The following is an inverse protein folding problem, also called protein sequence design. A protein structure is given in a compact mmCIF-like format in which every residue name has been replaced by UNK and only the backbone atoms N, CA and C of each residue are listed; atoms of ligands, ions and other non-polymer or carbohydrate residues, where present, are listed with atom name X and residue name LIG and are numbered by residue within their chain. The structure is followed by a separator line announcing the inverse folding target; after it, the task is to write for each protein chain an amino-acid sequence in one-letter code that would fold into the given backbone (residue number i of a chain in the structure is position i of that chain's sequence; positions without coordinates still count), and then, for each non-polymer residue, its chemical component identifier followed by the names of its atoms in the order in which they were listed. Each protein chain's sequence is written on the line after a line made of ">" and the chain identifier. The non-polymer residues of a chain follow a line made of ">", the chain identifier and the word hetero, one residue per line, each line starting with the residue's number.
data_IF_366871082881
#
_entry.id   IF_366871082881
#
_cell.length_a   1.000
_cell.length_b   1.000
_cell.length_c   1.000
_cell.angle_alpha   90.00
_cell.angle_beta   90.00
_cell.angle_gamma   90.00
#
_symmetry.space_group_name_H-M   'P 1'
#
loop_
_entity.id
_entity.type
_entity.pdbx_description
1 polymer ?
#
# COMPACT_ATOMS: atom_id res chain seq x y z
N UNK A 1 8.85 4.41 -11.28
CA UNK A 1 8.73 4.12 -12.55
C UNK A 1 10.03 4.28 -13.38
N UNK A 2 10.79 5.01 -12.76
CA UNK A 2 12.47 5.58 -13.27
C UNK A 2 13.26 4.31 -12.77
N UNK A 3 13.00 3.28 -12.10
CA UNK A 3 13.81 2.41 -11.97
C UNK A 3 14.70 2.85 -11.09
N UNK A 4 14.84 4.34 -10.16
CA UNK A 4 15.45 4.49 -9.49
C UNK A 4 15.08 3.65 -7.78
N UNK A 5 16.05 3.64 -7.06
CA UNK A 5 15.77 3.03 -5.52
C UNK A 5 14.97 4.08 -4.61
N UNK A 6 14.29 3.53 -3.86
CA UNK A 6 13.09 4.91 -3.30
C UNK A 6 13.18 4.48 -1.80
N UNK A 7 14.00 3.23 -1.67
CA UNK A 7 14.15 2.69 0.03
C UNK A 7 13.35 1.66 0.32
N UNK A 8 13.20 1.43 1.45
CA UNK A 8 12.73 -0.19 2.00
C UNK A 8 11.32 0.50 3.13
N UNK A 9 10.45 -1.15 3.21
CA UNK A 9 9.00 -1.00 3.84
C UNK A 9 9.51 -2.65 3.97
N UNK A 10 9.26 -2.58 5.33
CA UNK A 10 9.04 -3.35 6.55
C UNK A 10 7.72 -3.90 6.91
N UNK A 11 7.94 -4.92 6.93
CA UNK A 11 6.18 -5.53 7.60
C UNK A 11 6.65 -6.96 8.98
N UNK A 12 6.15 -6.13 9.87
CA UNK A 12 5.76 -7.20 11.26
C UNK A 12 4.83 -7.09 11.54
N UNK A 13 4.68 -8.21 12.15
CA UNK A 13 3.61 -8.42 13.51
C UNK A 13 3.28 -7.66 14.51
N UNK A 14 2.18 -6.80 14.51
CA UNK A 14 2.24 -6.04 15.61
C UNK A 14 2.18 -7.00 17.03
N UNK A 15 2.62 -6.81 17.94
CA UNK A 15 2.68 -7.63 19.23
C UNK A 15 1.55 -7.46 20.14
N UNK A 16 1.31 -6.14 19.97
CA UNK A 16 -0.17 -5.56 20.76
C UNK A 16 -1.48 -5.74 20.05
N UNK A 17 -1.22 -5.72 18.74
CA UNK A 17 -2.29 -5.24 17.72
C UNK A 17 -2.60 -6.45 17.39
N UNK A 18 -3.60 -6.78 16.74
CA UNK A 18 -4.47 -7.32 14.99
C UNK A 18 -3.79 -6.49 13.93
N UNK A 19 -3.21 -7.64 12.92
CA UNK A 19 -2.56 -6.58 11.89
C UNK A 19 -1.34 -6.90 11.62
N UNK A 20 -0.57 -5.82 10.60
CA UNK A 20 0.54 -5.59 10.48
C UNK A 20 1.43 -4.66 10.52
N UNK A 21 2.07 -4.33 11.15
CA UNK A 21 3.08 -3.17 11.20
C UNK A 21 3.77 -2.41 9.91
N UNK A 22 3.81 -1.46 9.13
CA UNK A 22 4.77 -1.13 7.45
C UNK A 22 5.65 -0.30 8.23
N UNK A 23 6.95 -0.60 8.72
CA UNK A 23 8.31 1.06 8.66
C UNK A 23 8.62 0.98 7.63
N UNK A 24 8.10 2.27 7.52
CA UNK A 24 8.90 2.78 6.12
C UNK A 24 10.45 3.66 6.42
N UNK A 25 11.52 3.38 5.39
CA UNK A 25 12.27 4.20 5.06
C UNK A 25 12.65 4.43 4.11
N UNK A 26 12.13 5.54 3.50
CA UNK A 26 12.06 6.25 2.37
C UNK A 26 12.83 7.09 1.55
N UNK A 27 12.96 7.43 0.49
CA UNK A 27 14.07 8.62 -0.22
C UNK A 27 13.42 8.56 -1.78
N UNK A 28 13.81 9.82 -2.28
CA UNK A 28 14.00 9.97 -3.98
C UNK A 28 12.41 10.26 -4.20
N UNK A 29 11.91 10.40 -3.20
CA UNK A 29 10.29 10.40 -3.86
C UNK A 29 10.05 11.86 -3.52
N UNK A 30 8.50 12.52 -4.41
CA UNK A 30 8.50 14.27 -4.35
C UNK A 30 8.06 14.20 -2.89
N UNK A 31 7.84 15.49 -2.79
CA UNK A 31 7.53 16.07 -1.91
C UNK A 31 6.13 16.30 -1.20
N UNK A 32 5.22 16.12 -0.40
CA UNK A 32 4.28 16.62 -0.14
C UNK A 32 3.59 14.89 0.52
N UNK A 33 1.97 14.48 0.40
CA UNK A 33 0.99 13.78 0.65
C UNK A 33 1.08 12.40 -0.33
N UNK A 34 1.36 11.20 0.14
CA UNK A 34 1.10 10.10 -0.71
C UNK A 34 0.75 8.99 -0.57
N UNK A 35 -0.65 8.47 -1.37
CA UNK A 35 -1.22 6.96 -0.77
C UNK A 35 -0.38 6.31 -0.97
N UNK A 36 -0.58 4.91 -0.06
CA UNK A 36 0.02 3.93 -0.16
C UNK A 36 -0.87 2.68 -0.47
N UNK A 37 -0.62 1.25 -0.95
CA UNK A 37 -1.80 0.30 -0.90
C UNK A 37 -0.94 -0.92 -1.36
N UNK A 38 -1.29 -1.86 -0.63
CA UNK A 38 -1.39 -3.31 -1.20
C UNK A 38 -2.11 -3.55 -2.19
N UNK A 39 -1.81 -3.93 -3.55
CA UNK A 39 -2.45 -4.14 -4.79
C UNK A 39 -2.25 -6.47 -4.76
N UNK A 40 -3.17 -6.31 -5.74
CA UNK A 40 -3.19 -8.01 -5.86
C UNK A 40 -2.24 -8.96 -5.58
N UNK A 41 -1.70 -8.94 -6.63
CA UNK A 41 -0.31 -9.30 -7.32
C UNK A 41 1.08 -9.03 -7.16
N UNK A 42 2.16 -9.94 -6.92
CA UNK A 42 3.31 -9.73 -6.67
C UNK A 42 4.19 -9.06 -7.64
N UNK A 43 3.57 -8.73 -8.58
CA UNK A 43 3.97 -8.03 -9.78
C UNK A 43 4.74 -6.13 -9.39
N UNK A 44 5.59 -5.46 -9.97
CA UNK A 44 6.17 -4.09 -10.18
C UNK A 44 6.74 -3.86 -11.42
N UNK A 45 6.49 -4.23 -12.62
CA UNK A 45 6.55 -3.72 -13.53
C UNK A 45 6.68 -3.12 -14.17
N UNK A 46 7.77 -2.14 -14.24
CA UNK A 46 8.21 0.00 -14.22
C UNK A 46 7.71 -0.12 -16.01
N UNK A 47 7.38 0.89 -16.80
CA UNK A 47 7.27 2.13 -15.66
C UNK A 47 5.66 2.00 -14.85
N UNK A 48 4.79 1.77 -15.30
CA UNK A 48 3.54 1.94 -14.77
C UNK A 48 2.93 1.49 -13.49
N UNK A 49 3.72 -0.03 -13.52
CA UNK A 49 3.34 -0.69 -12.60
C UNK A 49 1.73 -1.30 -12.47
N UNK A 50 1.13 -1.81 -14.10
CA UNK A 50 -0.16 -2.07 -13.91
C UNK A 50 0.08 -3.54 -13.31
N UNK A 51 0.98 -4.69 -13.09
CA UNK A 51 0.92 -5.50 -13.12
C UNK A 51 0.77 -6.39 -11.90
N UNK A 52 1.27 -4.91 -11.08
CA UNK A 52 0.76 -4.95 -9.61
C UNK A 52 -0.77 -5.57 -9.40
N UNK A 53 -1.93 -5.17 -10.42
CA UNK A 53 -3.17 -5.31 -10.50
C UNK A 53 -3.97 -4.30 -9.36
N UNK A 54 -5.01 -4.01 -9.02
CA UNK A 54 -5.83 -3.68 -8.56
C UNK A 54 -5.49 -3.86 -6.52
N UNK A 55 -5.66 -2.97 -6.12
CA UNK A 55 -6.20 -3.53 -4.20
C UNK A 55 -6.15 -4.53 -3.95
N UNK A 56 -5.61 -4.75 -3.21
CA UNK A 56 -5.37 -6.45 -2.64
C UNK A 56 -7.20 -5.95 -1.50
N UNK A 57 -7.78 -6.99 -2.35
CA UNK A 57 -9.43 -6.85 -1.80
C UNK A 57 -9.85 -8.26 -2.00
N UNK A 58 -9.64 -9.26 -0.71
CA UNK A 58 -10.50 -10.26 -0.98
C UNK A 58 -11.96 -10.51 -0.44
N UNK A 59 -12.30 -9.73 0.27
CA UNK A 59 -13.18 -9.29 0.77
C UNK A 59 -14.16 -8.67 -0.35
N UNK A 60 -13.97 -8.48 -1.37
CA UNK A 60 -14.82 -7.13 -2.58
C UNK A 60 -15.58 -5.99 -1.96
N UNK A 61 -14.73 -5.90 -1.21
CA UNK A 61 -15.47 -4.36 -0.42
C UNK A 61 -15.09 -3.25 -1.81
N UNK A 62 -15.84 -2.38 -1.17
CA UNK A 62 -15.32 -0.59 -1.75
C UNK A 62 -14.28 0.15 -1.48
N UNK A 63 -13.70 0.83 -2.07
CA UNK A 63 -12.19 1.79 -1.93
C UNK A 63 -12.88 2.25 -0.79
N UNK A 64 -11.78 2.78 -0.01
CA UNK A 64 -11.68 4.05 1.30
C UNK A 64 -12.04 3.91 2.08
N UNK A 65 -11.48 3.98 3.18
CA UNK A 65 -11.68 3.98 4.88
C UNK A 65 -13.05 5.13 5.12
N UNK A 66 -13.56 5.95 4.41
CA UNK A 66 -14.34 7.01 4.92
C UNK A 66 -15.25 6.77 3.57
N UNK A 67 -15.47 5.70 3.04
CA UNK A 67 -16.32 5.13 1.77
C UNK A 67 -17.69 5.12 2.56
N UNK A 68 -19.12 6.00 2.12
CA UNK A 68 -20.15 5.70 2.84
C UNK A 68 -20.93 4.57 1.84
N UNK A 69 -20.43 4.24 1.16
CA UNK A 69 -20.63 3.21 0.62
C UNK A 69 -20.61 1.47 0.49
N UNK A 70 -19.81 1.74 1.90
CA UNK A 70 -18.99 -0.01 2.08
C UNK A 70 -18.55 0.44 3.68
N UNK A 71 -19.08 -0.43 4.81
CA UNK A 71 -18.60 -0.66 6.18
C UNK A 71 -17.65 -0.83 6.08
N UNK A 72 -16.46 -1.32 5.60
CA UNK A 72 -15.03 -1.56 5.59
C UNK A 72 -14.52 -1.35 4.19
N UNK A 73 -13.20 -0.57 4.28
CA UNK A 73 -12.35 -0.71 2.89
C UNK A 73 -11.74 -1.83 2.59
N UNK A 74 -11.36 -1.35 1.13
CA UNK A 74 -9.96 -2.64 0.84
C UNK A 74 -9.03 -3.31 1.59
N UNK A 75 -8.96 -4.51 1.91
CA UNK A 75 -7.79 -4.78 2.76
C UNK A 75 -6.40 -4.20 2.52
N UNK A 76 -6.42 -3.72 1.49
CA UNK A 76 -5.16 -2.83 0.94
C UNK A 76 -4.93 -1.22 1.28
N UNK A 77 -6.30 -1.23 1.59
CA UNK A 77 -6.45 0.41 1.63
C UNK A 77 -5.78 0.98 3.02
N UNK A 78 -4.63 2.35 3.18
CA UNK A 78 -4.17 2.57 4.41
C UNK A 78 -4.36 4.00 4.11
N UNK A 79 -3.83 4.75 5.39
CA UNK A 79 -3.70 6.02 5.61
C UNK A 79 -2.89 6.50 4.47
N UNK A 80 -2.89 8.09 4.34
CA UNK A 80 -1.60 8.55 3.30
C UNK A 80 -0.27 8.77 4.25
N UNK A 81 0.66 9.01 3.87
CA UNK A 81 2.29 9.56 4.69
C UNK A 81 2.60 10.80 4.19
N UNK A 82 3.30 11.60 4.51
CA UNK A 82 3.75 12.82 4.36
C UNK A 82 5.38 12.14 3.98
N UNK A 83 5.47 12.73 2.99
CA UNK A 83 7.10 12.78 2.01
C UNK A 83 7.41 14.40 2.50
N UNK A 84 8.97 15.06 3.22
CA UNK A 84 9.70 15.78 3.64
C UNK A 84 9.84 16.56 2.37
N UNK A 85 10.24 17.81 2.26
CA UNK A 85 10.91 19.00 1.37
C UNK A 85 12.33 17.91 0.72
N UNK A 86 13.21 17.28 1.31
CA UNK A 86 14.48 16.62 1.13
C UNK A 86 13.82 15.31 0.69
N UNK A 87 13.09 14.50 0.28
CA UNK A 87 12.43 13.46 -0.71
C UNK A 87 12.15 12.42 0.30
N UNK A 88 12.38 12.46 1.63
CA UNK A 88 12.47 11.68 2.59
C UNK A 88 11.30 11.02 3.13
N UNK A 89 11.04 10.12 3.76
CA UNK A 89 9.47 9.83 4.71
C UNK A 89 10.37 8.40 5.62
N UNK A 90 10.57 8.87 6.73
CA UNK A 90 10.64 7.52 8.00
C UNK A 90 9.35 7.93 8.78
N UNK A 91 8.53 6.89 8.30
CA UNK A 91 7.19 6.68 9.43
C UNK A 91 6.58 5.18 9.24
N UNK A 92 5.72 5.03 10.17
CA UNK A 92 4.92 3.60 10.33
C UNK A 92 3.39 3.73 10.22
N UNK A 93 2.56 2.97 9.53
CA UNK A 93 1.53 2.66 9.12
C UNK A 93 1.36 1.29 9.41
N UNK A 94 -0.02 0.69 10.11
CA UNK A 94 -0.62 -0.15 10.84
C UNK A 94 -1.39 -0.45 10.30
N UNK A 95 -2.02 -1.82 9.32
CA UNK A 95 -2.95 -2.16 8.60
C UNK A 95 -3.45 -3.40 9.68
N UNK A 96 -4.78 -3.32 9.92
CA UNK A 96 -5.38 -4.50 11.14
C UNK A 96 -5.97 -5.39 10.25
N UNK A 97 -6.03 -4.83 8.75
CA UNK A 97 -6.93 -6.11 8.01
C UNK A 97 -6.41 -6.73 7.42
N UNK A 98 -5.03 -6.55 7.16
CA UNK A 98 -4.26 -7.67 6.50
C UNK A 98 -3.40 -8.51 7.36
N UNK A 99 -2.40 -9.53 6.51
CA UNK A 99 -1.56 -10.65 7.94
C UNK A 99 -0.34 -10.99 7.34
N UNK A 100 0.67 -11.36 8.15
CA UNK A 100 1.38 -11.91 7.69
C UNK A 100 1.65 -13.78 7.77
N UNK A 101 0.43 -13.96 8.00
CA UNK A 101 0.13 -15.64 8.62
C UNK A 101 -0.60 -16.26 7.32
N UNK A 102 -1.74 -17.14 7.79
CA UNK A 102 -2.18 -17.53 6.27
C UNK A 102 -3.69 -17.39 6.53
N UNK A 103 -4.51 -17.49 5.39
CA UNK A 103 -5.94 -17.34 5.14
C UNK A 103 -6.20 -16.09 4.08
N UNK A 104 -7.15 -15.68 3.73
CA UNK A 104 -7.80 -15.20 2.60
C UNK A 104 -7.02 -13.59 3.16
N UNK A 105 -6.52 -13.18 3.84
CA UNK A 105 -6.37 -11.67 4.14
C UNK A 105 -4.89 -11.77 4.06
N UNK A 106 -4.22 -12.77 4.63
CA UNK A 106 -2.54 -12.52 3.98
C UNK A 106 -2.23 -11.51 3.17
N UNK A 107 -1.04 -10.96 3.14
CA UNK A 107 -0.23 -10.75 2.12
C UNK A 107 0.24 -11.62 1.18
N UNK A 108 0.49 -12.66 1.65
CA UNK A 108 1.02 -14.10 0.62
C UNK A 108 -0.03 -14.44 0.24
N UNK A 109 -1.37 -13.76 -0.22
CA UNK A 109 -2.18 -14.87 -0.61
C UNK A 109 -2.19 -14.93 -2.07
N UNK A 110 -3.08 -15.70 -2.63
CA UNK A 110 -2.77 -15.32 -3.82
C UNK A 110 -1.67 -15.50 -4.65
N UNK A 111 -0.68 -15.70 -4.19
CA UNK A 111 0.89 -16.10 -4.96
C UNK A 111 1.75 -14.75 -4.58
N UNK A 112 0.86 -13.80 -3.47
CA UNK A 112 1.12 -12.81 -2.94
C UNK A 112 1.06 -11.46 -3.68
N UNK A 113 1.57 -10.38 -2.80
CA UNK A 113 0.80 -9.25 -2.86
C UNK A 113 2.15 -7.88 -3.15
N UNK A 114 1.89 -6.82 -3.98
CA UNK A 114 3.05 -5.69 -4.31
C UNK A 114 2.28 -4.35 -3.43
N UNK A 115 3.32 -3.69 -2.95
CA UNK A 115 2.91 -2.51 -2.24
C UNK A 115 3.04 -1.16 -2.71
N UNK A 116 2.46 -0.52 -3.24
CA UNK A 116 2.92 0.43 -4.43
C UNK A 116 2.04 2.15 -3.70
N UNK A 117 2.88 3.01 -4.07
CA UNK A 117 3.16 4.07 -3.83
C UNK A 117 2.52 5.25 -4.76
N UNK A 118 1.58 5.81 -4.53
CA UNK A 118 0.65 6.75 -5.75
C UNK A 118 1.57 8.28 -5.47
N UNK A 119 0.97 9.25 -7.21
CA UNK A 119 1.88 9.93 -6.87
C UNK A 119 0.76 11.50 -6.28
N UNK A 120 0.37 11.20 -5.67
CA UNK A 120 -0.95 11.83 -5.00
C UNK A 120 -1.59 10.84 -3.36
N UNK A 121 -1.94 11.91 -2.84
CA UNK A 121 -3.05 11.41 -1.50
C UNK A 121 -4.16 10.49 -2.23
N UNK A 122 -4.70 9.59 -1.51
CA UNK A 122 -5.86 9.16 -1.45
C UNK A 122 -6.89 9.84 -0.79
N UNK A 123 -8.11 10.32 -1.49
CA UNK A 123 -9.15 10.90 -0.79
C UNK A 123 -9.93 9.89 0.12
N UNK A 124 -9.69 8.86 0.46
CA UNK A 124 -9.85 8.04 1.23
C UNK A 124 -11.17 7.34 1.02
N UNK A 125 -12.52 7.41 -0.34
CA UNK A 125 -13.62 7.57 -0.38
C UNK A 125 -14.25 7.25 -1.98
N UNK A 126 -13.18 7.32 -2.80
CA UNK A 126 -13.24 7.45 -4.20
C UNK A 126 -13.24 6.24 -5.10
N UNK A 127 -14.14 5.23 -5.19
CA UNK A 127 -13.69 4.26 -6.05
C UNK A 127 -13.02 4.28 -7.29
N UNK A 128 -12.26 3.46 -8.02
CA UNK A 128 -11.69 2.12 -7.34
C UNK A 128 -10.38 2.41 -6.33
N UNK A 129 -10.18 3.91 -6.28
CA UNK A 129 -8.28 3.99 -6.05
C UNK A 129 -8.14 5.33 -5.38
N UNK A 130 -9.24 6.20 -4.80
CA UNK A 130 -8.95 7.36 -4.19
C UNK A 130 -8.46 8.32 -4.80
N UNK A 131 -8.79 8.54 -6.29
CA UNK A 131 -7.95 9.29 -6.99
C UNK A 131 -6.75 9.65 -7.03
N UNK A 132 -5.87 8.51 -6.64
CA UNK A 132 -4.78 9.01 -5.95
C UNK A 132 -3.44 8.78 -6.96
N UNK A 133 -4.20 9.26 -8.43
CA UNK A 133 -2.59 9.18 -9.77
C UNK A 133 -2.15 8.09 -9.63
N UNK A 134 -0.64 8.19 -10.40
CA UNK A 134 -0.13 7.28 -11.14
C UNK A 134 0.57 6.96 -10.13
N UNK A 135 1.29 5.43 -10.32
CA UNK A 135 2.06 4.40 -9.43
C UNK A 135 3.52 5.51 -9.80
N UNK A 136 3.98 5.70 -8.52
CA UNK A 136 5.28 5.87 -8.71
C UNK A 136 6.28 5.12 -8.10
N UNK A 137 5.89 4.42 -7.29
CA UNK A 137 6.82 3.51 -6.64
C UNK A 137 6.37 1.67 -6.49
N UNK A 138 7.08 0.87 -6.30
CA UNK A 138 6.52 -0.52 -5.84
C UNK A 138 7.10 -1.59 -5.47
N UNK A 139 6.69 -2.42 -4.52
CA UNK A 139 8.00 -3.74 -3.89
C UNK A 139 6.95 -4.60 -3.89
N UNK A 140 7.40 -5.97 -4.28
CA UNK A 140 6.99 -6.88 -3.64
C UNK A 140 7.09 -7.36 -2.22
N UNK A 141 5.89 -8.15 -2.19
CA UNK A 141 6.22 -8.04 -0.48
C UNK A 141 6.61 -9.70 -0.06
N UNK A 142 7.66 -9.84 -0.06
CA UNK A 142 8.53 -10.87 0.28
C UNK A 142 8.94 -11.50 1.43
N UNK A 143 8.80 -12.71 2.13
CA UNK A 143 9.26 -12.82 3.51
C UNK A 143 11.20 -12.89 3.15
N UNK A 144 11.56 -12.79 4.50
CA UNK A 144 12.98 -12.96 4.21
C UNK A 144 13.83 -14.16 5.29
#
# INVERSE_FOLDING_TARGET
>A
GTGKDVGTARLSDDPGRKGVKIDFDLKNLPAGEHAVHFHATNKCEAPAFTTAGGHFNPANSHHGINNPESPKPHAGDMPNFMVKADGTAKTSIDNAAVTLGDGANSVFAGGGTALVIHAKGDDMKSDPSGNAGDRIACGVVAKK
#
